data_IF_085842417165
#
_entry.id   IF_085842417165
#
_cell.length_a   1.000
_cell.length_b   1.000
_cell.length_c   1.000
_cell.angle_alpha   90.00
_cell.angle_beta   90.00
_cell.angle_gamma   90.00
#
_symmetry.space_group_name_H-M   'P 1'
#
loop_
_entity.id
_entity.type
_entity.pdbx_description
1 polymer ?
#
# COMPACT_ATOMS: atom_id res chain seq x y z
N UNK A 1 1.01 -5.83 21.27
CA UNK A 1 0.98 -5.50 22.21
C UNK A 1 2.40 -5.86 23.00
N UNK A 2 3.13 -4.92 23.56
CA UNK A 2 4.02 -5.24 24.23
C UNK A 2 4.15 -6.34 25.46
N UNK A 3 3.09 -6.58 25.56
CA UNK A 3 2.75 -6.96 27.08
C UNK A 3 2.62 -8.83 26.62
N UNK A 4 2.59 -9.13 24.92
CA UNK A 4 2.46 -10.70 24.69
C UNK A 4 3.80 -11.47 25.18
N UNK A 5 3.39 -12.43 26.09
CA UNK A 5 4.74 -13.34 25.79
C UNK A 5 5.72 -13.84 24.83
N UNK A 6 5.03 -13.63 23.31
CA UNK A 6 5.81 -13.89 22.45
C UNK A 6 6.89 -12.52 21.99
N UNK A 7 6.67 -11.33 22.22
CA UNK A 7 7.27 -10.06 21.76
C UNK A 7 8.05 -10.34 23.21
N UNK A 8 8.05 -9.92 24.55
CA UNK A 8 9.19 -10.06 25.57
C UNK A 8 9.96 -11.02 25.18
N UNK A 9 9.51 -12.55 24.80
CA UNK A 9 11.00 -13.14 23.80
C UNK A 9 11.44 -13.16 22.90
N UNK A 10 10.72 -12.19 22.23
CA UNK A 10 11.67 -11.45 21.06
C UNK A 10 12.81 -10.63 21.50
N UNK A 11 12.09 -10.02 22.48
CA UNK A 11 13.20 -8.61 22.72
C UNK A 11 14.15 -9.31 23.72
N UNK A 12 14.21 -10.60 25.07
CA UNK A 12 15.18 -11.29 25.44
C UNK A 12 16.15 -11.85 24.43
N UNK A 13 15.75 -12.27 23.31
CA UNK A 13 16.16 -13.01 22.19
C UNK A 13 17.00 -11.88 21.67
N UNK A 14 16.90 -10.44 20.70
CA UNK A 14 17.20 -9.38 20.55
C UNK A 14 18.11 -8.39 21.43
N UNK A 15 18.12 -8.86 22.50
CA UNK A 15 18.89 -8.42 23.20
C UNK A 15 20.28 -9.37 23.83
N UNK A 16 19.91 -10.36 24.01
CA UNK A 16 20.74 -11.26 24.57
C UNK A 16 21.59 -12.30 23.42
N UNK A 17 20.70 -12.46 22.30
CA UNK A 17 21.75 -12.52 20.89
C UNK A 17 21.67 -12.68 19.77
N UNK A 18 22.80 -12.25 19.38
CA UNK A 18 22.65 -11.81 18.02
C UNK A 18 21.70 -12.92 16.82
N UNK A 19 20.79 -12.43 16.16
CA UNK A 19 19.60 -12.94 15.06
C UNK A 19 20.43 -12.94 13.69
N UNK A 20 21.28 -13.47 13.56
CA UNK A 20 21.82 -13.81 11.85
C UNK A 20 20.78 -13.71 10.83
N UNK A 21 21.39 -12.81 9.67
CA UNK A 21 20.29 -12.83 8.62
C UNK A 21 20.48 -14.27 7.97
N UNK A 22 19.33 -15.46 7.69
CA UNK A 22 19.49 -16.29 7.11
C UNK A 22 18.97 -15.91 5.68
N UNK A 23 19.09 -17.17 4.14
CA UNK A 23 18.50 -17.11 3.35
C UNK A 23 18.65 -18.63 2.73
N UNK A 24 17.70 -19.27 2.13
CA UNK A 24 17.22 -20.68 1.69
C UNK A 24 17.82 -20.14 0.44
N UNK A 25 18.43 -21.04 -0.45
CA UNK A 25 19.06 -21.46 -1.50
C UNK A 25 18.84 -22.21 -2.48
N UNK A 26 17.77 -22.42 -3.49
CA UNK A 26 17.61 -24.00 -4.11
C UNK A 26 18.53 -23.83 -4.92
N UNK A 27 19.38 -24.33 -5.70
CA UNK A 27 19.61 -24.99 -6.83
C UNK A 27 18.90 -26.07 -7.40
N UNK A 28 18.36 -26.24 -9.22
CA UNK A 28 17.87 -27.08 -9.81
C UNK A 28 18.82 -27.68 -10.48
N UNK A 29 18.38 -28.71 -11.13
CA UNK A 29 19.62 -29.45 -12.27
C UNK A 29 20.92 -29.60 -11.79
N UNK A 30 21.29 -30.10 -10.39
CA UNK A 30 22.43 -30.05 -10.24
C UNK A 30 22.78 -32.03 -9.63
N UNK A 31 23.86 -31.90 -10.10
CA UNK A 31 24.37 -33.01 -8.77
C UNK A 31 24.77 -32.82 -7.60
N UNK A 32 24.77 -34.10 -6.72
CA UNK A 32 25.13 -34.27 -5.90
C UNK A 32 26.80 -33.75 -5.06
N UNK A 33 27.63 -34.49 -6.46
CA UNK A 33 28.76 -33.66 -5.87
C UNK A 33 28.69 -32.06 -6.81
N UNK A 34 28.29 -31.56 -7.77
CA UNK A 34 28.31 -30.29 -8.21
C UNK A 34 27.58 -29.43 -6.97
N UNK A 35 26.46 -29.87 -6.31
CA UNK A 35 25.46 -29.34 -5.18
C UNK A 35 27.20 -29.26 -3.70
N UNK A 36 27.67 -30.26 -3.40
CA UNK A 36 29.30 -30.18 -2.82
C UNK A 36 29.87 -28.40 -3.20
N UNK A 37 30.29 -28.78 -4.42
CA UNK A 37 31.12 -27.81 -5.04
C UNK A 37 30.56 -26.39 -4.52
N UNK A 38 29.02 -26.14 -4.73
CA UNK A 38 28.83 -25.06 -4.87
C UNK A 38 28.55 -24.65 -3.08
N UNK A 39 28.17 -25.66 -2.52
CA UNK A 39 28.64 -25.39 -0.88
C UNK A 39 29.66 -24.48 -0.78
N UNK A 40 30.70 -25.25 -1.21
CA UNK A 40 32.53 -24.86 -0.46
C UNK A 40 32.93 -23.30 -1.26
N UNK A 41 31.97 -23.10 -2.43
CA UNK A 41 31.76 -21.60 -2.99
C UNK A 41 31.40 -20.77 -2.39
N UNK A 42 29.85 -21.48 -1.84
CA UNK A 42 29.07 -20.39 -1.27
C UNK A 42 29.94 -20.03 0.12
N UNK A 43 30.16 -20.73 1.06
CA UNK A 43 31.38 -20.54 2.25
C UNK A 43 32.55 -19.52 1.68
N UNK A 44 33.02 -19.33 0.76
CA UNK A 44 34.15 -18.06 0.78
C UNK A 44 33.53 -16.72 -0.13
N UNK A 45 31.88 -16.86 -0.08
CA UNK A 45 31.20 -15.38 -0.51
C UNK A 45 31.24 -14.39 0.52
N UNK A 46 31.53 -13.22 0.15
CA UNK A 46 31.79 -11.98 1.29
C UNK A 46 30.22 -11.63 1.52
N UNK A 47 30.60 -11.87 2.96
CA UNK A 47 29.59 -11.72 3.72
C UNK A 47 28.33 -12.40 3.95
N UNK A 48 29.02 -14.43 3.97
CA UNK A 48 28.95 -15.24 4.45
C UNK A 48 29.09 -15.80 5.34
N UNK A 49 28.34 -15.93 6.58
CA UNK A 49 29.24 -16.78 7.51
C UNK A 49 29.20 -18.20 7.72
N UNK A 50 28.25 -19.09 7.45
CA UNK A 50 28.03 -20.30 7.31
C UNK A 50 27.08 -20.70 6.14
N UNK A 51 27.44 -21.97 5.90
CA UNK A 51 26.19 -22.72 4.84
C UNK A 51 26.35 -23.89 5.52
N UNK A 52 24.66 -24.19 5.59
CA UNK A 52 24.75 -25.39 5.79
C UNK A 52 23.59 -26.10 4.86
N UNK A 53 24.68 -27.38 4.37
CA UNK A 53 24.39 -28.46 3.33
C UNK A 53 24.70 -30.16 3.66
N UNK A 54 23.39 -31.06 3.73
CA UNK A 54 23.99 -31.97 4.52
C UNK A 54 23.52 -33.17 3.45
N UNK A 55 23.70 -34.78 3.56
CA UNK A 55 23.78 -35.48 2.36
C UNK A 55 22.30 -36.20 2.81
N UNK A 56 21.35 -35.38 3.07
CA UNK A 56 19.53 -35.98 3.68
C UNK A 56 18.87 -35.21 2.48
N UNK A 57 17.61 -35.74 2.36
CA UNK A 57 16.70 -35.26 1.60
C UNK A 57 16.25 -34.50 1.67
N UNK A 58 16.45 -33.50 3.12
CA UNK A 58 16.16 -32.21 3.03
C UNK A 58 16.62 -31.14 2.18
N UNK A 59 18.41 -31.83 2.10
CA UNK A 59 18.79 -30.69 1.08
C UNK A 59 19.43 -31.20 -0.19
N UNK A 60 18.81 -32.45 -0.51
CA UNK A 60 19.20 -32.60 -1.92
C UNK A 60 18.33 -33.90 -2.56
N UNK A 61 16.96 -33.68 -3.22
CA UNK A 61 15.83 -34.55 -3.54
C UNK A 61 15.77 -34.09 -4.94
N UNK A 62 15.36 -35.10 -5.88
CA UNK A 62 15.28 -34.74 -7.30
C UNK A 62 16.61 -33.86 -8.09
N UNK A 63 17.66 -33.95 -8.28
CA UNK A 63 18.57 -33.63 -8.84
C UNK A 63 18.57 -31.91 -8.13
N UNK A 64 18.23 -31.36 -7.19
CA UNK A 64 17.95 -29.79 -6.38
C UNK A 64 18.43 -29.86 -5.40
N UNK A 65 19.14 -29.31 -4.99
CA UNK A 65 19.87 -28.88 -3.84
C UNK A 65 19.86 -27.72 -3.09
N UNK A 66 19.36 -27.65 -1.58
CA UNK A 66 18.64 -26.66 -0.82
C UNK A 66 20.15 -26.24 0.05
N UNK A 67 20.32 -25.21 -0.31
CA UNK A 67 21.25 -24.29 1.15
C UNK A 67 21.08 -23.41 1.98
N UNK A 68 21.06 -23.26 3.28
CA UNK A 68 20.86 -22.72 4.33
C UNK A 68 22.15 -21.53 4.46
N UNK A 69 21.82 -20.83 4.08
CA UNK A 69 23.19 -19.52 4.01
C UNK A 69 22.66 -18.82 4.88
N UNK A 70 23.62 -18.46 6.23
CA UNK A 70 23.72 -17.68 7.01
C UNK A 70 24.66 -16.45 6.97
N UNK A 71 24.04 -15.20 7.09
CA UNK A 71 25.25 -13.85 6.77
C UNK A 71 25.67 -13.45 8.11
N UNK A 72 26.59 -12.35 8.51
CA UNK A 72 27.84 -12.08 9.02
C UNK A 72 26.81 -10.59 9.77
N UNK A 73 25.65 -10.52 9.21
CA UNK A 73 25.03 -9.38 9.97
C UNK A 73 23.51 -9.52 10.06
N UNK A 74 22.88 -8.65 10.84
CA UNK A 74 21.46 -9.18 10.98
C UNK A 74 20.55 -9.04 9.98
N UNK A 75 19.53 -9.59 9.79
CA UNK A 75 18.27 -8.89 8.88
C UNK A 75 18.16 -8.02 7.55
N UNK A 76 18.84 -6.82 8.54
CA UNK A 76 18.43 -5.50 8.20
C UNK A 76 20.14 -4.59 7.45
N UNK A 77 21.07 -5.61 8.40
CA UNK A 77 22.29 -4.60 8.16
C UNK A 77 22.57 -4.99 6.82
N UNK A 78 23.68 -4.01 6.25
CA UNK A 78 24.48 -3.52 4.96
C UNK A 78 25.02 -4.82 4.27
N UNK A 79 25.61 -5.45 5.32
CA UNK A 79 26.69 -6.87 5.10
C UNK A 79 25.75 -7.63 5.01
N UNK A 80 24.71 -7.99 5.41
CA UNK A 80 23.69 -8.86 5.26
C UNK A 80 22.68 -8.96 3.61
N UNK A 81 22.26 -7.74 3.14
CA UNK A 81 21.43 -7.07 2.23
C UNK A 81 23.04 -7.43 0.98
N UNK A 82 24.02 -7.06 1.21
CA UNK A 82 24.68 -6.87 0.29
C UNK A 82 25.71 -8.44 -0.03
N UNK A 83 25.08 -9.80 1.24
CA UNK A 83 25.91 -10.92 1.01
C UNK A 83 24.83 -11.81 0.35
N UNK A 84 23.52 -11.26 0.02
CA UNK A 84 22.34 -11.85 -0.60
C UNK A 84 22.84 -11.42 -1.72
N UNK A 85 23.21 -10.12 -2.37
CA UNK A 85 23.51 -10.13 -3.50
C UNK A 85 24.75 -10.50 -4.37
N UNK A 86 25.30 -10.97 -3.53
CA UNK A 86 27.11 -11.37 -3.83
C UNK A 86 26.88 -12.91 -4.07
N UNK A 87 25.99 -13.82 -3.15
CA UNK A 87 25.40 -15.16 -3.18
C UNK A 87 24.89 -15.22 -4.68
N UNK A 88 23.53 -14.25 -5.23
CA UNK A 88 23.07 -14.08 -6.16
C UNK A 88 23.98 -14.28 -7.56
N UNK A 89 25.31 -13.24 -7.43
CA UNK A 89 25.94 -13.41 -8.77
C UNK A 89 26.80 -14.25 -8.73
N UNK A 90 27.24 -15.16 -7.24
CA UNK A 90 28.22 -16.24 -7.28
C UNK A 90 27.25 -17.37 -8.00
N UNK A 91 25.66 -17.21 -8.45
CA UNK A 91 25.24 -18.31 -8.85
C UNK A 91 24.40 -18.36 -10.33
N UNK A 92 24.96 -16.66 -10.94
CA UNK A 92 24.40 -16.63 -11.91
C UNK A 92 25.24 -17.54 -13.00
N UNK A 93 24.29 -17.99 -13.93
CA UNK A 93 24.04 -19.18 -14.82
C UNK A 93 23.53 -20.44 -14.48
N UNK A 94 23.31 -20.73 -13.31
CA UNK A 94 22.18 -21.84 -12.34
C UNK A 94 20.50 -21.31 -12.25
N UNK A 95 20.16 -22.81 -12.52
CA UNK A 95 18.46 -22.36 -12.03
C UNK A 95 18.46 -22.26 -10.16
N UNK A 96 17.88 -20.70 -10.03
CA UNK A 96 17.94 -20.67 -8.80
C UNK A 96 17.24 -19.89 -8.08
N UNK A 97 16.54 -20.72 -7.00
CA UNK A 97 15.21 -20.02 -5.70
C UNK A 97 16.00 -19.45 -4.24
N UNK A 98 15.85 -18.36 -4.33
CA UNK A 98 16.42 -17.61 -3.16
C UNK A 98 15.12 -17.32 -2.47
N UNK A 99 15.39 -17.57 -1.06
CA UNK A 99 14.31 -16.88 -0.26
C UNK A 99 14.55 -16.44 0.64
N UNK A 100 14.67 -15.17 1.34
CA UNK A 100 14.95 -14.44 2.85
C UNK A 100 14.36 -13.18 3.45
N UNK A 101 14.57 -13.07 4.40
CA UNK A 101 13.73 -11.90 4.94
C UNK A 101 14.90 -10.83 5.03
N UNK A 102 16.39 -11.00 4.52
CA UNK A 102 17.46 -10.03 4.26
C UNK A 102 16.82 -8.82 3.58
N UNK A 103 16.96 -7.27 3.60
CA UNK A 103 16.66 -6.23 3.14
C UNK A 103 15.24 -6.33 2.88
N UNK A 104 14.66 -6.82 3.65
CA UNK A 104 12.85 -6.67 3.52
C UNK A 104 11.94 -7.31 1.99
N UNK A 105 12.69 -8.50 1.51
CA UNK A 105 12.19 -8.50 -0.05
C UNK A 105 11.06 -8.56 0.02
N UNK A 106 10.25 -8.75 1.11
CA UNK A 106 8.37 -8.80 0.95
C UNK A 106 8.14 -7.06 0.61
N UNK A 107 8.52 -6.17 1.60
CA UNK A 107 8.38 -4.83 1.43
C UNK A 107 8.45 -4.48 0.49
N UNK A 108 9.38 -4.81 -0.51
CA UNK A 108 9.30 -4.18 -1.75
C UNK A 108 8.53 -4.69 -2.95
N UNK A 109 8.65 -6.25 -2.51
CA UNK A 109 7.35 -7.23 -3.51
C UNK A 109 6.08 -6.33 -3.20
N UNK A 110 5.56 -6.07 -2.26
CA UNK A 110 4.44 -5.68 -1.59
C UNK A 110 4.03 -3.76 -2.41
N UNK A 111 5.11 -3.58 -2.20
CA UNK A 111 4.96 -1.67 -3.20
C UNK A 111 4.65 -2.00 -3.95
N UNK A 112 5.25 -2.31 -4.66
CA UNK A 112 5.74 -2.81 -6.32
C UNK A 112 3.95 -3.44 -6.36
N UNK A 113 3.45 -4.41 -6.20
CA UNK A 113 2.46 -4.86 -6.38
C UNK A 113 0.99 -3.81 -6.09
N UNK A 114 1.53 -3.03 -4.68
CA UNK A 114 0.56 -2.13 -4.46
C UNK A 114 0.26 -0.89 -5.39
N UNK A 115 1.52 -0.36 -6.05
CA UNK A 115 1.65 0.54 -7.23
C UNK A 115 0.86 -0.37 -8.13
N UNK A 116 0.94 -1.56 -8.70
CA UNK A 116 0.03 -1.80 -9.66
C UNK A 116 -1.32 -1.69 -9.33
N UNK A 117 -1.57 -2.03 -8.37
CA UNK A 117 -3.47 -2.33 -7.61
C UNK A 117 -4.04 -0.67 -7.95
N UNK A 118 -2.63 0.41 -7.71
CA UNK A 118 -3.07 1.48 -7.39
C UNK A 118 -3.37 2.13 -9.09
N UNK A 119 -2.61 1.91 -9.77
CA UNK A 119 -2.33 1.97 -11.45
C UNK A 119 -3.89 2.03 -12.05
N UNK A 120 -4.00 0.86 -11.79
CA UNK A 120 -5.60 -0.07 -12.12
C UNK A 120 -6.55 0.30 -11.89
N UNK A 121 -6.56 0.64 -10.22
CA UNK A 121 -7.76 1.28 -9.52
C UNK A 121 -7.96 3.05 -10.32
N UNK A 122 -7.03 3.69 -10.44
CA UNK A 122 -7.10 4.93 -11.62
C UNK A 122 -7.52 5.03 -12.30
N UNK A 123 -7.12 3.78 -13.24
CA UNK A 123 -7.65 3.63 -14.82
C UNK A 123 -9.36 3.34 -14.67
N UNK A 124 -9.43 2.47 -13.60
CA UNK A 124 -10.89 1.95 -13.21
C UNK A 124 -11.75 3.46 -13.26
N UNK A 125 -11.05 4.22 -11.64
CA UNK A 125 -11.96 5.43 -11.55
C UNK A 125 -11.94 6.21 -12.93
N UNK A 126 -11.22 6.62 -13.34
CA UNK A 126 -11.18 7.08 -14.88
C UNK A 126 -12.11 7.10 -15.62
N UNK A 127 -12.67 6.03 -15.87
CA UNK A 127 -13.33 4.82 -16.76
C UNK A 127 -14.70 5.18 -16.44
N UNK A 128 -14.57 4.98 -15.09
CA UNK A 128 -16.26 4.99 -14.37
C UNK A 128 -16.60 6.66 -14.30
N UNK A 129 -15.96 7.28 -14.48
CA UNK A 129 -16.10 8.76 -14.41
C UNK A 129 -16.31 9.29 -15.63
N UNK A 130 -16.10 8.35 -16.97
CA UNK A 130 -16.62 9.12 -18.09
C UNK A 130 -17.35 8.48 -18.61
N UNK A 131 -18.18 7.66 -17.98
CA UNK A 131 -19.45 6.84 -18.05
C UNK A 131 -20.81 6.94 -17.32
N UNK A 132 -20.26 7.61 -16.33
CA UNK A 132 -20.83 8.21 -15.28
C UNK A 132 -21.53 9.72 -15.55
N UNK A 133 -20.51 10.68 -15.66
CA UNK A 133 -19.78 11.94 -14.88
C UNK A 133 -21.09 12.53 -16.70
N UNK A 134 -22.14 13.35 -16.64
CA UNK A 134 -23.24 14.26 -17.65
C UNK A 134 -21.95 15.13 -18.30
N UNK A 135 -21.23 15.53 -17.53
CA UNK A 135 -20.08 17.09 -18.18
C UNK A 135 -18.68 16.45 -18.15
N UNK A 136 -17.81 16.38 -19.28
CA UNK A 136 -16.72 16.29 -19.32
C UNK A 136 -15.52 17.02 -18.22
N UNK A 137 -16.49 17.90 -18.04
CA UNK A 137 -15.54 19.62 -17.05
C UNK A 137 -15.54 18.60 -15.13
N UNK A 138 -16.67 17.98 -14.95
CA UNK A 138 -16.41 17.23 -13.74
C UNK A 138 -15.31 16.52 -13.35
N UNK A 139 -14.64 15.67 -13.97
CA UNK A 139 -13.64 15.05 -13.72
C UNK A 139 -12.76 15.61 -13.42
N UNK A 140 -12.19 16.82 -14.45
CA UNK A 140 -10.65 16.96 -13.46
C UNK A 140 -11.09 17.42 -12.37
N UNK A 141 -12.08 18.35 -11.43
CA UNK A 141 -12.67 18.69 -10.41
C UNK A 141 -12.67 17.38 -9.37
N UNK A 142 -13.29 16.16 -9.88
CA UNK A 142 -13.19 15.26 -8.97
C UNK A 142 -11.84 14.61 -8.91
N UNK A 143 -10.75 14.63 -9.86
CA UNK A 143 -9.48 13.85 -9.96
C UNK A 143 -8.86 14.80 -8.61
N UNK A 144 -9.01 16.34 -9.14
CA UNK A 144 -8.28 17.68 -8.20
C UNK A 144 -8.47 17.17 -6.45
N UNK A 145 -9.93 16.79 -6.17
CA UNK A 145 -10.25 16.76 -5.06
C UNK A 145 -9.21 15.82 -4.66
N UNK A 146 -9.40 14.25 -5.43
CA UNK A 146 -8.74 13.04 -4.71
C UNK A 146 -7.54 12.96 -4.39
N UNK A 147 -6.60 13.72 -5.46
CA UNK A 147 -4.85 14.16 -5.27
C UNK A 147 -4.84 14.74 -4.31
N UNK A 148 -5.56 15.97 -3.79
CA UNK A 148 -5.08 16.56 -2.51
C UNK A 148 -5.87 15.86 -1.48
N UNK A 149 -6.82 15.36 -1.19
CA UNK A 149 -7.41 14.16 0.02
C UNK A 149 -6.07 13.46 0.52
N UNK A 150 -5.92 12.65 -0.73
CA UNK A 150 -4.69 12.02 -0.45
C UNK A 150 -3.38 12.53 -0.24
N UNK A 151 -3.05 13.48 -0.70
CA UNK A 151 -1.97 14.46 -0.39
C UNK A 151 -1.70 14.81 1.11
N UNK A 152 -2.76 15.38 1.19
CA UNK A 152 -2.90 15.78 2.74
C UNK A 152 -2.57 14.75 3.55
N UNK A 153 -3.93 13.79 3.17
CA UNK A 153 -3.45 11.99 4.25
C UNK A 153 -1.96 11.66 4.10
N UNK A 154 -1.48 11.37 3.25
CA UNK A 154 -0.03 11.18 3.46
C UNK A 154 0.91 11.96 3.92
N UNK A 155 0.89 13.56 3.54
CA UNK A 155 1.54 14.50 4.57
C UNK A 155 1.40 14.75 6.11
N UNK A 156 0.06 14.23 6.61
CA UNK A 156 -0.14 14.17 7.99
C UNK A 156 0.12 12.67 8.30
N UNK A 157 1.12 11.65 7.85
CA UNK A 157 1.37 10.49 8.44
C UNK A 157 2.59 11.36 9.01
N UNK A 158 3.28 12.10 9.04
CA UNK A 158 4.24 12.24 9.68
C UNK A 158 4.41 12.54 11.11
N UNK A 159 3.16 12.89 11.55
CA UNK A 159 2.54 12.59 12.89
C UNK A 159 2.37 11.47 13.57
N UNK A 160 2.19 10.35 12.54
CA UNK A 160 2.27 9.07 13.48
C UNK A 160 3.71 8.30 12.96
N UNK A 161 4.42 8.33 13.84
CA UNK A 161 6.43 8.56 13.80
C UNK A 161 6.48 7.53 13.32
N UNK A 162 5.66 5.98 13.04
CA UNK A 162 5.62 4.85 11.84
C UNK A 162 4.77 4.50 11.31
N UNK A 163 3.93 4.45 10.50
CA UNK A 163 3.34 4.03 9.56
C UNK A 163 3.68 2.92 8.67
N UNK A 164 2.68 1.70 9.05
CA UNK A 164 3.07 0.52 8.04
C UNK A 164 2.79 0.65 6.34
N UNK A 165 3.38 0.03 5.81
CA UNK A 165 3.71 0.21 4.28
C UNK A 165 2.33 -0.19 3.77
N UNK A 166 1.57 -1.04 4.51
CA UNK A 166 0.62 -2.30 3.91
C UNK A 166 -0.64 -0.57 4.86
N UNK A 167 -0.43 -0.41 6.03
CA UNK A 167 -1.94 0.62 6.20
C UNK A 167 -1.70 1.72 5.25
N UNK A 168 -0.32 2.78 4.70
CA UNK A 168 -0.48 3.60 3.97
C UNK A 168 -0.98 3.16 2.24
N UNK A 169 -0.73 2.11 1.81
CA UNK A 169 -1.72 1.51 0.52
C UNK A 169 -2.73 1.35 0.84
N UNK A 170 -3.32 0.94 1.65
CA UNK A 170 -4.82 0.08 1.74
C UNK A 170 -5.52 1.73 2.15
N UNK A 171 -4.89 2.84 2.54
CA UNK A 171 -5.39 4.01 3.06
C UNK A 171 -5.91 4.99 1.80
N UNK A 172 -4.97 4.93 1.23
CA UNK A 172 -4.93 5.28 -0.53
C UNK A 172 -6.19 4.54 -1.34
N UNK A 173 -6.03 3.46 -1.36
CA UNK A 173 -7.53 2.42 -2.13
C UNK A 173 -8.38 3.19 -2.15
N UNK A 174 -8.70 3.03 -0.59
CA UNK A 174 -9.92 3.42 0.33
C UNK A 174 -10.23 4.67 -0.19
N UNK A 175 -9.51 5.71 0.38
CA UNK A 175 -9.71 6.92 0.12
C UNK A 175 -10.08 7.56 -1.62
N UNK A 176 -9.67 6.39 -2.75
CA UNK A 176 -10.14 6.99 -3.61
C UNK A 176 -11.52 5.97 -3.73
N UNK A 177 -11.73 4.76 -3.29
CA UNK A 177 -12.69 4.07 -3.39
C UNK A 177 -14.39 5.03 -3.34
N UNK A 178 -14.25 5.73 -1.27
CA UNK A 178 -15.23 6.22 -0.58
C UNK A 178 -14.89 7.69 -2.05
N UNK A 179 -13.83 8.05 -2.03
CA UNK A 179 -13.95 9.62 -2.54
C UNK A 179 -14.79 9.45 -4.30
N UNK A 180 -15.03 8.52 -4.72
CA UNK A 180 -16.01 8.45 -5.86
C UNK A 180 -17.23 9.24 -5.18
N UNK A 181 -17.98 7.81 -4.46
CA UNK A 181 -18.86 7.86 -3.83
C UNK A 181 -19.70 8.77 -3.40
N UNK A 182 -18.89 9.92 -2.68
CA UNK A 182 -18.88 11.10 -2.04
C UNK A 182 -19.08 11.99 -3.17
N UNK A 183 -18.67 12.27 -4.16
CA UNK A 183 -18.07 12.45 -5.27
C UNK A 183 -19.23 12.83 -6.13
N UNK A 184 -19.90 11.60 -6.59
CA UNK A 184 -21.16 11.23 -7.18
C UNK A 184 -21.94 11.91 -6.26
N UNK A 185 -22.65 11.52 -5.63
CA UNK A 185 -23.18 12.30 -4.31
C UNK A 185 -23.44 13.77 -4.69
N UNK A 186 -22.06 14.37 -4.73
CA UNK A 186 -22.46 15.88 -4.51
C UNK A 186 -22.35 16.49 -6.26
N UNK A 187 -21.82 15.71 -6.99
CA UNK A 187 -22.01 15.97 -8.51
C UNK A 187 -23.62 15.92 -8.45
N UNK A 188 -24.03 15.04 -8.28
CA UNK A 188 -25.60 14.87 -8.71
C UNK A 188 -26.69 16.05 -7.86
N UNK A 189 -26.17 15.62 -6.90
CA UNK A 189 -27.18 17.07 -6.44
C UNK A 189 -26.70 18.64 -6.74
N UNK A 190 -25.73 18.97 -7.08
CA UNK A 190 -25.44 19.52 -8.02
C UNK A 190 -25.70 20.12 -9.53
N UNK A 191 -25.71 18.93 -10.34
CA UNK A 191 -26.60 19.06 -11.05
C UNK A 191 -27.77 19.46 -11.41
N UNK A 192 -28.87 18.58 -10.47
CA UNK A 192 -30.46 18.47 -10.18
C UNK A 192 -30.54 19.98 -9.83
N UNK A 193 -29.73 20.91 -9.04
CA UNK A 193 -30.14 22.22 -8.43
C UNK A 193 -30.13 23.09 -9.79
N UNK A 194 -28.85 22.69 -10.67
CA UNK A 194 -28.21 23.64 -11.91
C UNK A 194 -29.31 23.86 -12.41
N UNK A 195 -30.09 22.89 -12.78
CA UNK A 195 -31.13 23.22 -13.60
C UNK A 195 -32.55 24.06 -13.12
N UNK A 196 -32.09 24.56 -11.64
CA UNK A 196 -33.12 25.61 -11.55
C UNK A 196 -32.58 26.66 -10.66
N UNK A 197 -31.32 26.80 -10.57
CA UNK A 197 -30.72 27.79 -9.47
C UNK A 197 -29.31 27.90 -10.35
N UNK A 198 -28.87 29.12 -9.80
CA UNK A 198 -28.13 30.36 -10.40
C UNK A 198 -26.40 29.14 -10.05
N UNK A 199 -25.14 28.68 -10.03
CA UNK A 199 -24.24 28.25 -10.07
C UNK A 199 -24.10 28.13 -8.44
N UNK A 200 -23.84 29.58 -7.99
CA UNK A 200 -23.41 29.60 -6.41
C UNK A 200 -24.56 29.10 -5.65
N UNK A 201 -25.87 29.40 -6.23
CA UNK A 201 -26.83 28.88 -5.41
C UNK A 201 -27.58 27.80 -5.29
N UNK A 202 -27.20 26.54 -6.49
CA UNK A 202 -27.00 25.59 -6.77
C UNK A 202 -25.85 24.84 -5.86
N UNK A 203 -24.93 25.00 -5.98
CA UNK A 203 -23.85 24.66 -4.99
C UNK A 203 -24.05 24.81 -3.92
N UNK A 204 -24.42 25.50 -3.11
CA UNK A 204 -24.55 25.68 -1.51
C UNK A 204 -25.95 25.11 -1.07
N UNK A 205 -26.90 24.83 -2.03
CA UNK A 205 -27.97 23.91 -1.99
C UNK A 205 -27.07 22.56 -2.20
N UNK A 206 -26.51 22.05 -3.25
CA UNK A 206 -26.39 20.41 -3.72
C UNK A 206 -25.28 20.36 -1.79
N UNK A 207 -24.58 21.33 -1.35
CA UNK A 207 -23.80 20.61 0.09
C UNK A 207 -24.61 20.83 0.83
N UNK A 208 -25.86 21.44 1.04
CA UNK A 208 -26.32 21.29 1.96
C UNK A 208 -27.63 19.79 2.23
N UNK A 209 -27.74 19.06 0.82
CA UNK A 209 -28.26 18.10 0.91
C UNK A 209 -27.04 16.88 0.96
N UNK A 210 -25.68 17.06 0.22
CA UNK A 210 -24.92 15.88 0.21
C UNK A 210 -23.90 15.64 1.59
N UNK A 211 -24.02 16.72 2.72
CA UNK A 211 -23.55 16.58 4.00
C UNK A 211 -24.25 15.42 4.75
N UNK A 212 -25.58 15.37 4.90
CA UNK A 212 -26.17 14.24 5.66
C UNK A 212 -25.88 13.13 5.20
N UNK A 213 -26.22 12.87 4.01
CA UNK A 213 -25.56 11.75 3.21
C UNK A 213 -24.38 11.29 3.39
N UNK A 214 -23.08 11.78 3.08
CA UNK A 214 -21.78 11.82 2.77
C UNK A 214 -21.73 11.41 4.75
N UNK A 215 -21.75 12.20 5.45
CA UNK A 215 -22.32 12.21 6.96
C UNK A 215 -22.38 11.02 7.61
N UNK A 216 -23.47 10.13 7.16
CA UNK A 216 -24.10 9.31 7.67
C UNK A 216 -22.95 8.10 7.45
N UNK A 217 -23.05 8.19 5.77
CA UNK A 217 -22.15 6.98 4.97
C UNK A 217 -20.89 6.82 6.23
N UNK A 218 -20.23 7.80 6.17
CA UNK A 218 -19.16 8.28 6.83
C UNK A 218 -18.70 7.91 7.86
N UNK A 219 -20.17 7.76 9.10
CA UNK A 219 -19.91 7.61 10.51
C UNK A 219 -19.96 6.40 10.60
N UNK A 220 -20.40 5.54 9.47
CA UNK A 220 -20.75 3.83 9.80
C UNK A 220 -19.69 2.76 9.05
N UNK A 221 -18.81 3.71 8.45
CA UNK A 221 -17.36 3.26 8.34
C UNK A 221 -15.89 3.80 9.28
N UNK A 222 -16.31 4.97 9.65
CA UNK A 222 -15.33 4.94 10.65
C UNK A 222 -16.00 4.35 11.80
N UNK A 223 -17.44 3.66 12.20
CA UNK A 223 -17.77 2.82 12.91
C UNK A 223 -17.10 1.83 13.01
N UNK A 224 -16.89 1.15 12.16
CA UNK A 224 -16.50 0.11 11.35
C UNK A 224 -15.07 -0.34 11.95
N UNK A 225 -14.32 0.94 10.98
CA UNK A 225 -12.82 0.83 11.38
C UNK A 225 -12.45 1.34 13.02
N UNK A 226 -13.23 2.19 13.94
CA UNK A 226 -13.14 1.82 15.36
C UNK A 226 -13.04 0.43 16.28
N UNK A 227 -13.92 -0.32 14.83
CA UNK A 227 -13.44 -1.68 16.06
C UNK A 227 -12.49 -2.21 15.48
N UNK A 228 -11.25 -1.74 14.72
CA UNK A 228 -9.77 -2.35 14.26
C UNK A 228 -9.23 -2.41 15.68
N UNK A 229 -9.44 -0.80 16.35
CA UNK A 229 -8.60 0.01 17.17
C UNK A 229 -8.64 -0.88 18.58
N UNK A 230 -9.27 -1.90 18.84
CA UNK A 230 -9.49 -2.86 19.70
C UNK A 230 -9.34 -4.32 19.87
N UNK A 231 -8.47 -4.23 18.30
CA UNK A 231 -7.63 -5.67 18.00
C UNK A 231 -6.33 -5.74 19.21
N UNK A 232 -5.21 -6.56 19.08
CA UNK A 232 -4.57 -6.87 19.90
C UNK A 232 -3.45 -6.61 19.19
N UNK A 233 -3.67 -6.74 17.95
CA UNK A 233 -2.84 -6.92 17.03
C UNK A 233 -1.87 -5.19 16.84
N UNK A 234 -0.83 -4.77 16.25
CA UNK A 234 -0.70 -3.50 16.35
C UNK A 234 -1.04 -3.12 14.87
N UNK A 235 -0.88 -4.08 13.89
CA UNK A 235 -1.35 -3.93 12.76
C UNK A 235 -3.09 -3.13 12.51
N UNK A 236 -3.36 -3.60 13.39
CA UNK A 236 -5.21 -3.16 13.20
C UNK A 236 -5.28 -1.58 13.80
N UNK A 237 -4.79 -1.03 15.20
CA UNK A 237 -4.87 -0.20 15.88
C UNK A 237 -3.95 0.92 14.97
N UNK A 238 -3.05 0.73 14.02
CA UNK A 238 -2.45 1.21 12.77
C UNK A 238 -3.12 1.64 12.22
N UNK A 239 -3.67 0.52 11.25
CA UNK A 239 -4.81 1.07 10.32
C UNK A 239 -6.13 1.56 10.88
N UNK A 240 -6.64 1.48 12.06
CA UNK A 240 -7.81 2.06 12.42
C UNK A 240 -7.41 3.95 12.26
N UNK A 241 -6.15 3.81 13.04
CA UNK A 241 -6.05 5.49 13.34
C UNK A 241 -5.87 5.94 11.46
N UNK A 242 -5.09 5.32 10.84
CA UNK A 242 -4.89 6.37 9.69
C UNK A 242 -5.74 6.08 8.81
N UNK A 243 -6.66 5.16 8.36
CA UNK A 243 -8.08 5.28 7.87
C UNK A 243 -8.82 6.08 8.46
N UNK A 244 -9.29 6.05 9.72
CA UNK A 244 -10.47 7.34 10.38
C UNK A 244 -9.91 8.27 9.87
N UNK A 245 -8.18 8.76 9.92
CA UNK A 245 -8.08 10.21 9.52
C UNK A 245 -8.28 10.18 8.18
N UNK A 246 -7.92 9.46 7.41
CA UNK A 246 -8.56 9.33 5.65
C UNK A 246 -9.45 9.43 5.49
N UNK A 247 -10.50 8.76 5.80
CA UNK A 247 -11.77 9.32 5.54
C UNK A 247 -12.03 10.81 6.08
N UNK A 248 -11.82 11.22 7.03
CA UNK A 248 -12.21 12.44 7.85
C UNK A 248 -11.25 13.39 6.77
N UNK A 249 -10.47 13.54 6.54
CA UNK A 249 -9.69 14.24 5.18
C UNK A 249 -10.21 15.01 4.35
N UNK A 250 -11.01 13.23 3.61
CA UNK A 250 -11.32 13.29 2.28
C UNK A 250 -12.99 14.08 2.65
N UNK A 251 -13.67 13.89 3.69
CA UNK A 251 -15.16 14.35 3.85
C UNK A 251 -14.54 15.87 3.62
N UNK A 252 -13.59 16.48 4.31
CA UNK A 252 -13.04 17.90 4.74
C UNK A 252 -12.83 18.06 3.23
N UNK A 253 -11.79 17.56 2.33
CA UNK A 253 -11.33 18.04 0.93
C UNK A 253 -13.28 18.02 0.29
N UNK A 254 -14.12 17.12 -0.12
CA UNK A 254 -15.56 16.88 -0.37
C UNK A 254 -16.09 18.11 -0.12
N UNK A 255 -16.27 18.64 1.54
CA UNK A 255 -16.58 19.84 1.66
C UNK A 255 -16.50 21.53 1.58
N UNK A 256 -15.02 21.14 1.34
CA UNK A 256 -14.67 22.55 1.23
C UNK A 256 -13.95 23.09 0.08
N UNK A 257 -12.98 22.20 -0.72
CA UNK A 257 -12.42 21.87 -1.73
C UNK A 257 -13.54 22.10 -2.88
N UNK A 258 -14.19 20.72 -3.57
CA UNK A 258 -15.00 20.53 -4.40
C UNK A 258 -16.42 21.44 -4.45
N UNK A 259 -16.74 22.09 -3.41
CA UNK A 259 -17.82 23.04 -3.85
C UNK A 259 -17.04 24.32 -4.53
N UNK A 260 -15.85 24.71 -4.32
CA UNK A 260 -14.99 25.95 -4.61
C UNK A 260 -14.52 25.25 -6.32
N UNK A 261 -14.10 24.00 -6.62
CA UNK A 261 -13.96 23.82 -7.86
C UNK A 261 -14.85 23.84 -8.28
N UNK A 262 -16.08 22.96 -8.26
CA UNK A 262 -17.34 23.20 -9.09
C UNK A 262 -17.62 24.84 -9.24
N UNK A 263 -17.77 26.01 -8.44
CA UNK A 263 -17.94 26.79 -8.77
C UNK A 263 -16.73 27.73 -9.48
N UNK A 264 -15.58 27.38 -9.86
CA UNK A 264 -14.76 27.87 -10.40
C UNK A 264 -14.92 27.35 -12.12
N UNK A 265 -15.52 26.27 -12.12
CA UNK A 265 -15.40 25.66 -13.34
C UNK A 265 -16.48 25.73 -13.90
N UNK A 266 -17.67 26.37 -12.89
CA UNK A 266 -19.11 26.58 -13.98
C UNK A 266 -19.40 27.29 -14.89
N UNK A 267 -18.26 27.79 -15.43
CA UNK A 267 -18.22 28.54 -17.03
C UNK A 267 -18.07 27.24 -17.67
N UNK A 268 -17.41 26.52 -17.67
CA UNK A 268 -16.79 25.68 -18.44
C UNK A 268 -17.95 24.46 -18.19
N UNK A 269 -18.28 24.06 -17.33
CA UNK A 269 -19.67 23.13 -17.64
C UNK A 269 -20.97 23.81 -18.24
N UNK A 270 -21.00 25.02 -18.49
CA UNK A 270 -21.94 25.45 -18.95
C UNK A 270 -22.12 25.41 -20.33
N UNK A 271 -20.86 25.81 -20.73
CA UNK A 271 -20.40 25.99 -22.76
C UNK A 271 -20.56 24.63 -23.21
N UNK A 272 -20.30 23.67 -22.15
CA UNK A 272 -20.48 21.67 -22.93
C UNK A 272 -22.17 21.34 -23.10
N UNK A 273 -22.78 22.27 -21.96
CA UNK A 273 -24.77 21.93 -21.87
C UNK A 273 -25.06 22.67 -23.39
N UNK A 274 -24.59 23.91 -23.70
CA UNK A 274 -25.56 24.62 -24.78
C UNK A 274 -24.79 24.09 -26.53
N UNK A 275 -23.89 23.25 -26.63
CA UNK A 275 -23.70 22.47 -27.68
C UNK A 275 -25.01 21.60 -28.57
N UNK A 276 -25.98 20.97 -27.63
CA UNK A 276 -26.46 19.50 -28.35
C UNK A 276 -28.12 19.97 -28.06
N UNK A 277 -27.65 21.76 -28.25
CA UNK A 277 -29.54 22.05 -28.39
C UNK A 277 -29.83 22.66 -29.67
#
# INVERSE_FOLDING_TARGET
PDSTQTRQGLEIMNREFITYGDAKVMVSNVTFTQAEELAEMLRGVDGVKSVEFEKDTQHYNSASALFVVTFDGEKLDKISIQGVKNVRAALDGYDTYITTEIGNPTGEILEREMRIVLIILMCSIFVVLLLTSHTYAEVPVLIITFAVAVWVNKGTNYWFHEVSFITNSIAAVLQLGLGIDYAIIMCHHYTEERERMEPREATIRALTLAIPEISASSLTTISGLLALSFMKIKIGEDMSLVLIKAILFLMLTVFFLMPALIMYMSPWICLLYTSDA
#
